data_IF_666536177625
#
_entry.id   IF_666536177625
#
_cell.length_a   1.000
_cell.length_b   1.000
_cell.length_c   1.000
_cell.angle_alpha   90.00
_cell.angle_beta   90.00
_cell.angle_gamma   90.00
#
_symmetry.space_group_name_H-M   'P 1'
#
loop_
_entity.id
_entity.type
_entity.pdbx_description
1 polymer ?
#
# COMPACT_ATOMS: atom_id res chain seq x y z
N UNK A 1 14.41 -10.84 -1.96
CA UNK A 1 13.41 -9.41 -1.62
C UNK A 1 12.12 -9.85 -1.88
N UNK A 2 12.26 -10.58 -2.89
CA UNK A 2 10.66 -10.71 -3.44
C UNK A 2 9.80 -11.24 -2.89
N UNK A 3 10.05 -12.32 -1.58
CA UNK A 3 9.30 -12.73 -0.84
C UNK A 3 9.17 -11.46 0.27
N UNK A 4 10.32 -10.90 0.73
CA UNK A 4 9.91 -10.19 2.02
C UNK A 4 8.75 -8.79 1.61
N UNK A 5 9.17 -8.52 0.67
CA UNK A 5 7.85 -6.66 -0.35
C UNK A 5 6.78 -7.42 -0.66
N UNK A 6 6.33 -8.44 -0.81
CA UNK A 6 5.12 -9.51 -0.56
C UNK A 6 4.43 -9.57 0.84
N UNK A 7 5.20 -10.46 1.71
CA UNK A 7 4.95 -10.30 3.09
C UNK A 7 4.27 -8.96 4.32
N UNK A 8 5.10 -8.08 3.34
CA UNK A 8 4.89 -6.69 3.87
C UNK A 8 3.97 -6.03 3.69
N UNK A 9 3.96 -5.87 2.49
CA UNK A 9 2.43 -5.35 1.88
C UNK A 9 1.51 -6.00 2.25
N UNK A 10 1.39 -7.50 2.30
CA UNK A 10 0.47 -8.06 2.83
C UNK A 10 0.01 -8.18 4.40
N UNK A 11 0.97 -7.54 5.64
CA UNK A 11 0.63 -7.56 6.30
C UNK A 11 0.00 -5.73 6.61
N UNK A 12 0.89 -5.11 6.10
CA UNK A 12 0.60 -4.03 5.97
C UNK A 12 -1.02 -3.70 6.00
N UNK A 13 -1.35 -4.01 4.44
CA UNK A 13 -2.61 -3.92 3.74
C UNK A 13 -3.77 -4.61 5.23
N UNK A 14 -3.47 -5.84 5.57
CA UNK A 14 -4.54 -5.86 7.07
C UNK A 14 -4.14 -5.28 8.17
N UNK A 15 -3.20 -4.71 8.29
CA UNK A 15 -3.19 -3.47 9.30
C UNK A 15 -4.08 -2.32 9.23
N UNK A 16 -4.14 -1.71 7.84
CA UNK A 16 -4.56 -0.73 7.39
C UNK A 16 -6.21 -0.66 7.51
N UNK A 17 -6.47 -2.35 6.74
CA UNK A 17 -7.99 -2.72 6.66
C UNK A 17 -8.89 -2.51 8.55
N UNK A 18 -7.82 -3.27 9.31
CA UNK A 18 -8.72 -3.47 10.22
C UNK A 18 -8.54 -1.85 11.13
N UNK A 19 -7.38 -1.08 11.03
CA UNK A 19 -7.58 -0.06 11.45
C UNK A 19 -8.72 0.64 10.95
N UNK A 20 -8.59 0.72 9.44
CA UNK A 20 -9.94 1.76 8.96
C UNK A 20 -12.14 1.16 9.43
N UNK A 21 -11.60 -0.18 9.70
CA UNK A 21 -12.70 -0.79 10.32
C UNK A 21 -12.78 0.30 11.71
N UNK A 22 -12.04 -0.04 13.00
CA UNK A 22 -11.85 0.78 13.81
C UNK A 22 -12.55 2.45 13.74
N UNK A 23 -11.88 2.67 13.08
CA UNK A 23 -12.45 4.60 12.88
C UNK A 23 -13.52 4.65 12.14
N UNK A 24 -14.13 3.86 11.37
CA UNK A 24 -15.50 3.75 10.78
C UNK A 24 -16.46 3.42 11.96
N UNK A 25 -15.56 2.67 12.46
CA UNK A 25 -16.92 2.25 13.95
C UNK A 25 -16.67 3.57 15.23
N UNK A 26 -15.46 3.87 15.07
CA UNK A 26 -15.84 5.44 15.84
C UNK A 26 -16.48 6.32 15.66
N UNK A 27 -16.50 6.48 13.93
CA UNK A 27 -17.12 7.62 13.37
C UNK A 27 -18.52 7.64 13.78
N UNK A 28 -18.99 6.48 13.37
CA UNK A 28 -20.52 6.27 13.64
C UNK A 28 -20.60 6.14 15.33
N UNK A 29 -20.01 6.17 16.44
CA UNK A 29 -20.31 6.37 17.58
C UNK A 29 -19.84 7.86 17.77
N UNK A 30 -19.65 8.86 17.27
CA UNK A 30 -18.86 10.28 17.05
C UNK A 30 -20.10 11.23 16.31
N UNK A 31 -20.82 10.34 14.91
CA UNK A 31 -21.26 11.06 14.43
C UNK A 31 -20.92 11.72 13.18
N UNK A 32 -19.55 11.95 13.17
CA UNK A 32 -19.05 12.60 12.69
C UNK A 32 -18.60 11.85 10.65
N UNK A 33 -19.07 12.78 9.69
CA UNK A 33 -19.29 12.59 8.97
C UNK A 33 -17.87 12.60 7.73
N UNK A 34 -17.12 13.35 8.46
CA UNK A 34 -15.65 13.73 7.49
C UNK A 34 -14.85 12.13 8.02
N UNK A 35 -14.87 11.96 9.27
CA UNK A 35 -14.12 10.59 9.97
C UNK A 35 -14.53 9.63 9.02
N UNK A 36 -15.80 9.42 8.58
CA UNK A 36 -16.44 8.23 7.99
C UNK A 36 -16.11 8.23 6.78
N UNK A 37 -16.07 9.59 6.16
CA UNK A 37 -15.46 9.58 4.25
C UNK A 37 -13.88 9.12 4.26
N UNK A 38 -13.33 9.27 5.47
CA UNK A 38 -11.50 9.06 5.53
C UNK A 38 -11.26 7.41 5.63
N UNK A 39 -12.52 6.82 6.83
CA UNK A 39 -11.78 5.60 6.87
C UNK A 39 -12.56 4.72 5.69
N UNK A 40 -13.46 4.84 4.47
CA UNK A 40 -13.52 4.49 3.19
C UNK A 40 -12.12 4.49 2.42
N UNK A 41 -11.94 5.37 2.40
CA UNK A 41 -10.56 5.71 1.55
C UNK A 41 -8.94 5.03 2.03
N UNK A 42 -9.06 4.86 3.79
CA UNK A 42 -8.24 3.89 4.03
C UNK A 42 -8.51 2.66 3.72
N UNK A 43 -9.96 2.07 3.80
CA UNK A 43 -10.01 1.05 2.99
C UNK A 43 -9.89 0.73 2.11
N UNK A 44 -10.07 1.65 0.94
CA UNK A 44 -9.80 1.25 -0.35
C UNK A 44 -8.28 1.38 -0.64
N UNK A 45 -7.04 2.49 -0.06
CA UNK A 45 -5.45 1.96 0.20
C UNK A 45 -5.32 0.79 1.04
N UNK A 46 -6.00 0.17 1.98
CA UNK A 46 -5.21 -0.99 2.58
C UNK A 46 -5.63 -2.39 1.53
N UNK A 47 -6.90 -2.12 0.74
CA UNK A 47 -6.90 -2.94 -0.42
C UNK A 47 -6.09 -3.45 -1.16
N UNK A 48 -6.24 -2.06 -1.71
CA UNK A 48 -4.40 -1.91 -3.02
C UNK A 48 -3.29 -2.49 -2.72
N UNK A 49 -2.71 -2.40 -0.88
CA UNK A 49 -2.12 -2.69 -0.50
C UNK A 49 -2.21 -4.24 -0.24
N UNK A 50 -3.29 -5.15 0.06
CA UNK A 50 -3.51 -6.05 -0.10
C UNK A 50 -3.39 -6.88 -1.11
N UNK A 51 -3.48 -6.41 -2.32
CA UNK A 51 -3.41 -6.70 -3.83
C UNK A 51 -1.90 -6.85 -4.45
N UNK A 52 -1.67 -5.65 -3.74
CA UNK A 52 -0.54 -4.85 -4.30
C UNK A 52 1.05 -6.45 -3.59
N UNK A 53 0.84 -6.48 -2.44
CA UNK A 53 1.13 -7.85 -1.76
C UNK A 53 1.34 -8.92 -2.27
N UNK A 54 0.07 -9.32 -2.52
CA UNK A 54 -0.08 -10.28 -3.39
C UNK A 54 0.27 -10.65 -4.94
N UNK A 55 0.20 -9.59 -5.69
CA UNK A 55 1.08 -9.70 -7.08
C UNK A 55 2.63 -9.43 -7.07
N UNK A 56 3.19 -9.33 -5.66
CA UNK A 56 4.55 -8.83 -5.57
C UNK A 56 5.65 -10.30 -5.48
N UNK A 57 4.72 -11.23 -4.92
CA UNK A 57 5.14 -12.25 -5.04
C UNK A 57 5.51 -13.28 -6.54
N UNK A 58 4.73 -13.09 -7.57
CA UNK A 58 4.23 -13.39 -8.74
C UNK A 58 5.27 -12.46 -9.75
N UNK A 59 4.38 -11.51 -9.97
CA UNK A 59 4.90 -10.29 -10.73
C UNK A 59 5.59 -9.01 -10.01
N UNK A 60 6.50 -8.86 -9.85
CA UNK A 60 7.10 -7.78 -8.69
C UNK A 60 6.74 -6.16 -9.35
N UNK A 61 7.09 -6.38 -10.40
CA UNK A 61 7.12 -5.03 -11.50
C UNK A 61 5.40 -4.65 -11.22
N UNK A 62 4.38 -5.27 -11.12
CA UNK A 62 2.89 -5.32 -11.40
C UNK A 62 2.67 -4.93 -9.32
N UNK A 63 3.35 -5.29 -8.89
CA UNK A 63 3.38 -4.94 -7.18
C UNK A 63 3.51 -3.80 -7.53
N UNK A 64 4.88 -3.56 -7.53
CA UNK A 64 5.47 -1.79 -7.35
C UNK A 64 4.17 -1.14 -8.21
N UNK A 65 4.31 -0.99 -8.88
CA UNK A 65 3.41 0.06 -9.63
C UNK A 65 1.66 0.33 -9.12
N UNK A 66 1.54 -0.87 -8.63
CA UNK A 66 0.38 -0.80 -7.61
C UNK A 66 0.43 -0.26 -6.22
N UNK A 67 1.89 -0.42 -5.82
CA UNK A 67 1.62 0.34 -4.73
C UNK A 67 2.15 2.09 -4.76
N UNK A 68 2.77 2.34 -6.20
CA UNK A 68 2.83 3.74 -6.49
C UNK A 68 1.54 4.15 -6.48
N UNK A 69 0.86 3.81 -7.30
CA UNK A 69 -0.43 4.36 -7.34
C UNK A 69 -1.55 4.25 -5.95
N UNK A 70 -1.23 3.36 -4.96
CA UNK A 70 -1.59 3.10 -3.77
C UNK A 70 -1.52 4.64 -2.83
N UNK A 71 0.22 5.05 -3.49
CA UNK A 71 0.91 6.49 -2.51
C UNK A 71 0.05 7.30 -2.69
N UNK A 72 0.08 7.59 -4.55
CA UNK A 72 -1.27 8.64 -4.89
C UNK A 72 -2.36 8.78 -4.63
N UNK A 73 -2.88 7.77 -4.56
CA UNK A 73 -4.43 7.48 -3.67
C UNK A 73 -4.54 8.39 -2.61
N UNK A 74 -3.13 7.78 -1.68
CA UNK A 74 -3.32 7.99 -0.54
C UNK A 74 -2.82 9.22 0.27
N UNK A 75 -1.71 10.27 -0.65
CA UNK A 75 -1.80 11.49 -0.86
C UNK A 75 -2.61 12.46 -0.95
N UNK A 76 -3.58 11.95 -2.44
CA UNK A 76 -4.28 12.57 -2.89
C UNK A 76 -5.59 13.19 -1.62
N UNK A 77 -5.96 11.53 -1.25
CA UNK A 77 -6.95 11.81 0.05
C UNK A 77 -6.36 12.47 1.58
N UNK A 78 -4.75 12.69 1.53
CA UNK A 78 -4.15 13.46 2.38
C UNK A 78 -4.63 14.68 2.51
N UNK A 79 -5.25 15.49 1.32
CA UNK A 79 -5.47 16.56 1.10
C UNK A 79 -7.07 17.07 0.96
N UNK A 80 -7.11 16.27 1.71
CA UNK A 80 -9.38 16.03 1.75
C UNK A 80 -9.29 16.29 3.15
N UNK A 81 -8.28 15.65 4.30
CA UNK A 81 -8.76 15.59 5.50
C UNK A 81 -7.38 15.42 6.23
N UNK A 82 -7.55 15.66 7.66
CA UNK A 82 -6.43 15.87 8.80
C UNK A 82 -6.25 14.75 9.15
N UNK A 83 -6.41 13.88 8.29
CA UNK A 83 -5.65 12.07 9.04
C UNK A 83 -4.35 11.95 7.97
N UNK A 84 -3.46 12.39 9.40
CA UNK A 84 -1.87 12.22 9.53
C UNK A 84 -1.73 10.90 8.96
N UNK A 85 -2.61 9.75 9.45
CA UNK A 85 -2.34 8.55 9.27
C UNK A 85 -2.08 8.03 7.93
N UNK A 86 -3.14 8.38 6.99
CA UNK A 86 -3.53 8.28 5.49
C UNK A 86 -2.37 8.99 4.87
N UNK A 87 -1.58 9.89 5.12
CA UNK A 87 -0.59 10.37 4.79
C UNK A 87 0.67 9.65 5.33
N UNK A 88 0.93 9.15 6.21
CA UNK A 88 2.17 8.06 6.99
C UNK A 88 1.84 6.72 5.91
N UNK A 89 0.56 6.14 5.44
CA UNK A 89 0.09 5.20 4.46
C UNK A 89 0.93 5.04 2.98
N UNK A 90 0.56 6.72 2.64
CA UNK A 90 1.34 7.12 1.29
C UNK A 90 2.76 6.96 1.15
N UNK A 91 3.37 7.25 2.22
CA UNK A 91 4.92 7.17 2.24
C UNK A 91 5.39 5.94 2.50
N UNK A 92 4.57 4.78 2.72
CA UNK A 92 5.22 3.79 3.12
C UNK A 92 5.16 2.89 1.87
N UNK A 93 3.49 3.32 1.27
CA UNK A 93 3.04 2.65 -0.30
C UNK A 93 4.53 3.07 -1.70
N UNK A 94 5.41 3.95 -1.32
CA UNK A 94 6.28 5.04 -2.15
C UNK A 94 7.75 4.26 -1.67
N UNK A 95 7.87 3.64 -0.78
CA UNK A 95 8.84 3.23 -0.20
C UNK A 95 8.97 1.53 -0.65
N UNK A 96 7.64 0.97 -0.44
CA UNK A 96 7.25 -0.15 -1.11
C UNK A 96 7.61 -0.53 -2.92
N UNK A 97 7.60 0.90 -3.58
CA UNK A 97 7.06 0.72 -4.43
C UNK A 97 8.49 1.13 -5.54
N UNK A 98 9.74 1.72 -4.94
CA UNK A 98 10.73 1.65 -5.33
C UNK A 98 12.05 0.50 -4.81
N UNK A 99 11.52 -0.22 -3.58
CA UNK A 99 11.80 -1.81 -3.22
C UNK A 99 11.46 -2.80 -4.35
N UNK A 100 10.06 -2.74 -4.89
CA UNK A 100 9.53 -3.76 -5.66
C UNK A 100 10.33 -3.24 -7.17
N UNK A 101 10.56 -2.16 -7.91
CA UNK A 101 11.48 -1.67 -8.66
C UNK A 101 12.50 -2.03 -9.16
N UNK A 102 13.28 -1.57 -7.98
CA UNK A 102 14.85 -2.25 -7.84
C UNK A 102 14.43 -4.10 -7.58
N UNK A 103 13.59 -4.45 -7.00
CA UNK A 103 13.71 -6.46 -6.75
C UNK A 103 13.41 -6.48 -8.62
N UNK A 104 12.90 -6.03 -9.19
CA UNK A 104 11.83 -6.33 -10.49
C UNK A 104 13.50 -6.49 -11.24
N UNK A 105 14.48 -4.65 -11.23
CA UNK A 105 15.66 -4.83 -11.75
C UNK A 105 16.93 -5.79 -12.06
N UNK A 106 16.78 -6.27 -10.60
CA UNK A 106 17.82 -6.74 -10.03
C UNK A 106 17.51 -8.25 -10.39
N UNK A 107 16.23 -8.57 -10.42
CA UNK A 107 16.08 -10.09 -11.38
C UNK A 107 16.01 -9.90 -12.69
N UNK A 108 15.60 -9.16 -13.25
CA UNK A 108 16.47 -9.01 -14.88
C UNK A 108 17.92 -8.89 -14.90
N UNK A 109 18.86 -8.20 -14.13
CA UNK A 109 20.15 -8.20 -14.37
C UNK A 109 20.35 -10.56 -14.38
N UNK A 110 19.72 -10.72 -13.26
CA UNK A 110 20.43 -12.45 -13.11
C UNK A 110 19.90 -12.89 -13.97
N UNK A 111 18.98 -12.87 -14.75
CA UNK A 111 18.52 -13.52 -15.75
C UNK A 111 19.33 -13.48 -17.38
N UNK A 112 20.12 -11.79 -17.24
CA UNK A 112 21.16 -11.93 -18.38
C UNK A 112 23.00 -11.89 -18.33
N UNK A 113 22.78 -12.45 -16.78
CA UNK A 113 24.29 -13.08 -17.10
C UNK A 113 24.73 -14.20 -17.66
N UNK A 114 25.13 -14.09 -18.46
CA UNK A 114 25.71 -15.52 -18.96
C UNK A 114 26.63 -16.58 -18.17
N UNK A 115 25.98 -17.64 -17.92
CA UNK A 115 26.39 -18.80 -17.45
C UNK A 115 27.78 -19.60 -17.82
N UNK A 116 29.32 -18.47 -17.33
CA UNK A 116 30.44 -19.28 -17.63
C UNK A 116 30.75 -20.62 -16.46
#
# INVERSE_FOLDING_TARGET
MKIAVGIIGLLLGILVLMQSCAVTAGSGLMNDSATGAAASIGMLVGLVFAIAGAFSFALPLVGAIMFFVAGLLAFMASTQGNFGDITIWGYIAMVLAIMGFFTWRSAKRKKNQPTV
#
